data_IF_476035561983
#
_entry.id   IF_476035561983
#
_cell.length_a   1.000
_cell.length_b   1.000
_cell.length_c   1.000
_cell.angle_alpha   90.00
_cell.angle_beta   90.00
_cell.angle_gamma   90.00
#
_symmetry.space_group_name_H-M   'P 1'
#
loop_
_entity.id
_entity.type
_entity.pdbx_description
1 polymer ?
#
# COMPACT_ATOMS: atom_id res chain seq x y z
N UNK A 1 11.07 5.62 24.16
CA UNK A 1 10.42 5.13 23.33
C UNK A 1 9.59 5.61 22.02
N UNK A 2 10.62 5.97 20.68
CA UNK A 2 10.32 6.71 19.39
C UNK A 2 8.90 6.39 19.85
N UNK A 3 7.97 7.40 19.02
CA UNK A 3 6.74 7.06 18.36
C UNK A 3 6.92 6.55 17.26
N UNK A 4 5.69 5.61 16.98
CA UNK A 4 6.28 4.54 15.66
C UNK A 4 5.31 5.65 14.56
N UNK A 5 6.02 6.17 13.52
CA UNK A 5 5.35 6.40 12.40
C UNK A 5 4.00 5.53 11.87
N UNK A 6 2.84 6.28 12.25
CA UNK A 6 1.53 5.31 11.50
C UNK A 6 1.37 6.34 10.31
N UNK A 7 0.81 4.70 9.30
CA UNK A 7 -0.21 5.35 8.31
C UNK A 7 -1.52 6.23 8.00
N UNK A 8 -1.67 6.43 9.34
CA UNK A 8 -2.75 7.21 9.57
C UNK A 8 -2.22 8.94 9.93
N UNK A 9 -0.94 9.20 10.37
CA UNK A 9 0.43 9.92 10.44
C UNK A 9 0.29 10.74 8.78
N UNK A 10 0.41 9.98 7.91
CA UNK A 10 0.36 10.12 6.19
C UNK A 10 -1.07 12.05 5.98
N UNK A 11 -0.27 12.43 5.64
CA UNK A 11 -1.17 14.08 5.31
C UNK A 11 -2.84 14.19 4.73
N UNK A 12 -2.87 13.59 4.21
CA UNK A 12 -4.32 13.49 3.88
C UNK A 12 -5.26 12.68 5.19
N UNK A 13 -4.64 11.63 5.51
CA UNK A 13 -5.46 10.82 6.54
C UNK A 13 -5.43 11.73 7.97
N UNK A 14 -3.92 12.18 8.20
CA UNK A 14 -4.00 13.02 9.20
C UNK A 14 -4.94 14.02 8.93
N UNK A 15 -5.06 14.95 8.35
CA UNK A 15 -5.88 16.24 7.91
C UNK A 15 -7.61 15.70 8.24
N UNK A 16 -7.75 14.81 7.69
CA UNK A 16 -9.13 14.34 7.73
C UNK A 16 -9.16 13.88 9.51
N UNK A 17 -8.73 12.79 10.07
CA UNK A 17 -8.97 12.80 10.98
C UNK A 17 -9.01 14.22 12.50
N UNK A 18 -7.90 15.12 11.84
CA UNK A 18 -7.73 16.47 12.55
C UNK A 18 -9.04 17.12 12.50
N UNK A 19 -9.60 17.28 11.17
CA UNK A 19 -11.11 17.74 11.05
C UNK A 19 -12.08 16.87 11.79
N UNK A 20 -12.18 15.82 11.88
CA UNK A 20 -13.46 14.88 12.68
C UNK A 20 -13.11 14.95 13.65
N UNK A 21 -11.63 15.10 14.51
CA UNK A 21 -11.89 15.14 15.54
C UNK A 21 -12.18 17.09 16.46
N UNK A 22 -11.77 17.90 15.39
CA UNK A 22 -12.36 19.19 16.04
C UNK A 22 -13.87 19.07 15.57
N UNK A 23 -14.49 18.72 14.69
CA UNK A 23 -15.97 18.33 14.92
C UNK A 23 -16.46 18.11 15.89
N UNK A 24 -15.88 17.13 16.92
CA UNK A 24 -16.15 16.50 17.46
C UNK A 24 -16.44 17.20 18.99
N UNK A 25 -15.32 17.78 19.11
CA UNK A 25 -15.12 18.83 20.19
C UNK A 25 -16.15 19.79 20.26
N UNK A 26 -16.60 20.41 19.04
CA UNK A 26 -18.12 21.36 19.24
C UNK A 26 -19.06 20.56 19.12
N UNK A 27 -19.29 19.41 18.76
CA UNK A 27 -20.91 19.10 19.30
C UNK A 27 -20.56 18.42 20.70
N UNK A 28 -19.45 18.13 20.83
CA UNK A 28 -19.22 17.78 22.62
C UNK A 28 -19.89 18.86 23.73
N UNK A 29 -19.55 19.69 23.15
CA UNK A 29 -19.49 21.68 24.13
C UNK A 29 -21.07 22.20 23.45
N UNK A 30 -21.30 21.73 22.16
CA UNK A 30 -23.23 22.35 21.98
C UNK A 30 -23.90 21.31 23.00
N UNK A 31 -23.35 19.62 23.13
CA UNK A 31 -24.39 18.56 23.75
C UNK A 31 -24.64 19.08 25.60
N UNK A 32 -23.26 19.60 25.60
CA UNK A 32 -23.11 20.05 27.50
C UNK A 32 -23.44 20.98 27.49
N UNK A 33 -24.13 22.13 26.97
CA UNK A 33 -24.86 23.45 27.03
C UNK A 33 -26.07 23.65 26.65
N UNK A 34 -27.07 23.84 27.23
CA UNK A 34 -28.14 23.85 26.80
C UNK A 34 -28.73 25.21 25.94
N UNK A 35 -27.76 26.31 26.55
CA UNK A 35 -28.57 27.33 25.87
C UNK A 35 -27.57 28.02 24.31
N UNK A 36 -26.49 26.85 24.15
CA UNK A 36 -25.92 26.73 23.13
C UNK A 36 -26.78 25.96 22.10
N UNK A 37 -27.80 25.01 22.68
CA UNK A 37 -28.47 24.01 21.79
C UNK A 37 -29.82 24.78 21.44
N UNK A 38 -30.13 25.75 22.06
CA UNK A 38 -31.37 27.27 22.02
C UNK A 38 -30.48 28.04 20.70
N UNK A 39 -29.26 28.32 20.81
CA UNK A 39 -29.21 29.43 19.90
C UNK A 39 -29.12 28.74 18.92
N UNK A 40 -27.99 27.60 18.26
CA UNK A 40 -27.70 27.00 17.03
C UNK A 40 -28.23 25.50 17.26
N UNK A 41 -29.77 25.20 16.48
CA UNK A 41 -30.55 24.49 16.26
C UNK A 41 -30.13 23.40 14.93
N UNK A 42 -29.61 24.06 13.98
CA UNK A 42 -29.29 23.55 13.17
C UNK A 42 -28.21 22.95 13.00
N UNK A 43 -27.70 23.04 13.70
CA UNK A 43 -25.91 21.88 14.53
C UNK A 43 -26.97 20.18 14.80
N UNK A 44 -27.80 19.94 15.19
CA UNK A 44 -28.54 18.72 14.99
C UNK A 44 -28.05 17.74 14.16
N UNK A 45 -28.49 18.25 13.12
CA UNK A 45 -28.28 17.50 11.94
C UNK A 45 -26.82 17.05 11.26
N UNK A 46 -25.58 18.30 12.21
CA UNK A 46 -24.28 17.69 12.10
C UNK A 46 -24.01 16.48 12.97
N UNK A 47 -24.39 16.10 13.83
CA UNK A 47 -23.93 15.21 14.92
C UNK A 47 -24.25 13.74 14.51
N UNK A 48 -25.16 13.63 13.80
CA UNK A 48 -25.78 12.27 13.10
C UNK A 48 -24.88 12.16 11.85
N UNK A 49 -24.69 12.70 10.78
CA UNK A 49 -23.22 13.21 9.74
C UNK A 49 -21.85 12.75 10.64
N UNK A 50 -21.74 13.73 11.37
CA UNK A 50 -19.97 13.24 12.46
C UNK A 50 -20.31 11.89 13.27
N UNK A 51 -21.46 11.04 13.61
CA UNK A 51 -21.25 9.87 14.15
C UNK A 51 -21.07 8.80 13.09
N UNK A 52 -21.97 9.22 11.86
CA UNK A 52 -21.12 7.98 10.22
C UNK A 52 -19.98 8.45 10.55
N UNK A 53 -19.07 9.39 10.30
CA UNK A 53 -18.02 9.90 9.74
C UNK A 53 -16.96 9.47 10.79
N UNK A 54 -17.36 9.77 12.05
CA UNK A 54 -16.60 8.63 13.21
C UNK A 54 -16.49 7.29 12.76
N UNK A 55 -17.29 6.63 12.79
CA UNK A 55 -17.41 5.34 12.29
C UNK A 55 -16.72 5.36 10.79
N UNK A 56 -16.55 5.60 9.94
CA UNK A 56 -15.78 5.95 8.54
C UNK A 56 -14.89 6.30 9.15
N UNK A 57 -14.09 7.54 9.86
CA UNK A 57 -12.70 7.30 10.40
C UNK A 57 -11.75 5.97 10.96
N UNK A 58 -12.81 5.53 11.51
CA UNK A 58 -11.93 3.90 11.99
C UNK A 58 -11.57 3.39 10.59
N UNK A 59 -11.74 3.24 9.36
CA UNK A 59 -11.54 3.00 8.53
C UNK A 59 -10.10 3.34 7.98
N UNK A 60 -10.09 4.70 8.91
CA UNK A 60 -8.59 4.76 8.61
C UNK A 60 -7.19 4.44 9.12
N UNK A 61 -7.46 3.71 9.96
CA UNK A 61 -7.08 3.16 10.97
C UNK A 61 -6.74 1.66 10.54
N UNK A 62 -7.34 1.27 9.64
CA UNK A 62 -7.11 -0.19 9.25
C UNK A 62 -6.24 -0.71 8.50
N UNK A 63 -5.34 -0.18 7.64
CA UNK A 63 -3.98 -0.15 7.27
C UNK A 63 -3.11 -0.65 8.24
N UNK A 64 -2.77 0.25 9.59
CA UNK A 64 -1.87 0.32 10.40
C UNK A 64 -2.09 -0.95 11.16
N UNK A 65 -3.30 -1.30 11.51
CA UNK A 65 -3.69 -2.40 12.53
C UNK A 65 -3.82 -3.55 11.53
N UNK A 66 -3.80 -3.63 10.46
CA UNK A 66 -3.12 -4.72 9.38
C UNK A 66 -1.87 -5.12 9.40
N UNK A 67 -0.87 -4.05 9.45
CA UNK A 67 0.44 -4.25 9.31
C UNK A 67 0.77 -4.41 10.59
N UNK A 68 -0.07 -4.11 11.40
CA UNK A 68 0.58 -4.74 13.09
C UNK A 68 0.14 -6.22 13.12
N UNK A 69 -0.47 -6.62 12.66
CA UNK A 69 -1.11 -7.80 12.63
C UNK A 69 0.45 -8.90 11.76
N UNK A 70 -0.10 -8.17 10.64
CA UNK A 70 0.51 -9.46 9.63
C UNK A 70 1.91 -9.00 8.86
N UNK A 71 2.82 -7.91 9.09
CA UNK A 71 3.58 -7.39 8.18
C UNK A 71 4.73 -8.33 8.19
N UNK A 72 4.73 -8.88 10.02
CA UNK A 72 5.88 -9.83 10.27
C UNK A 72 5.69 -10.93 9.66
N UNK A 73 4.67 -11.69 9.10
CA UNK A 73 4.47 -13.04 8.04
C UNK A 73 4.42 -12.87 6.63
N UNK A 74 4.97 -11.31 6.69
CA UNK A 74 4.78 -10.80 5.36
C UNK A 74 3.79 -10.61 4.05
N UNK A 75 2.88 -9.90 5.26
CA UNK A 75 1.87 -9.59 4.45
C UNK A 75 1.90 -7.89 4.75
N UNK A 76 1.38 -7.12 3.67
CA UNK A 76 1.10 -5.40 4.08
C UNK A 76 0.01 -5.11 3.35
N UNK A 77 -0.94 -4.19 4.19
CA UNK A 77 -1.85 -3.38 3.37
C UNK A 77 -1.35 -2.14 2.04
N UNK A 78 -2.07 -2.12 1.05
CA UNK A 78 -1.81 -1.13 0.03
C UNK A 78 -2.69 -0.60 -0.57
N UNK A 79 -2.61 0.24 -1.31
CA UNK A 79 -3.99 1.08 -1.89
C UNK A 79 -4.89 0.40 -2.49
N UNK A 80 -4.57 -0.67 -3.10
CA UNK A 80 -5.40 -1.51 -4.59
C UNK A 80 -5.74 -2.77 -3.43
N UNK A 81 -5.72 -2.92 -2.18
CA UNK A 81 -5.69 -4.31 -0.77
C UNK A 81 -7.47 -3.34 -0.77
N UNK A 82 -8.26 -4.36 -1.21
CA UNK A 82 -10.08 -3.59 -0.03
C UNK A 82 -10.00 -3.89 1.35
N UNK A 83 -10.38 -2.69 1.32
CA UNK A 83 -10.79 -2.31 3.16
C UNK A 83 -11.81 -3.43 3.85
N UNK A 84 -12.86 -3.94 2.82
CA UNK A 84 -13.69 -5.10 3.46
C UNK A 84 -12.55 -6.64 3.73
N UNK A 85 -11.51 -6.81 2.60
CA UNK A 85 -10.63 -7.95 2.80
C UNK A 85 -9.18 -7.02 4.00
N UNK A 86 -9.05 -6.31 4.24
CA UNK A 86 -8.68 -5.66 5.46
C UNK A 86 -8.75 -6.09 6.70
N UNK A 87 -10.60 -5.67 6.96
CA UNK A 87 -11.26 -5.69 8.03
C UNK A 87 -11.75 -7.27 8.32
N UNK A 88 -11.92 -7.93 7.10
CA UNK A 88 -12.21 -9.12 7.35
C UNK A 88 -10.64 -10.45 8.00
N UNK A 89 -9.62 -9.77 7.33
CA UNK A 89 -8.66 -10.63 7.39
C UNK A 89 -8.17 -10.48 8.69
N UNK A 90 -8.32 -9.30 9.53
CA UNK A 90 -8.47 -8.53 10.91
C UNK A 90 -9.52 -9.60 11.75
N UNK A 91 -10.40 -9.28 11.60
CA UNK A 91 -11.92 -10.22 12.15
C UNK A 91 -11.34 -11.31 12.47
N UNK A 92 -10.95 -12.41 11.19
CA UNK A 92 -10.53 -13.93 10.98
C UNK A 92 -9.15 -13.90 11.98
N UNK A 93 -8.29 -13.04 11.97
CA UNK A 93 -7.33 -13.18 13.06
C UNK A 93 -7.49 -13.15 14.41
N UNK A 94 -8.49 -12.05 15.05
CA UNK A 94 -8.75 -11.95 16.42
C UNK A 94 -9.60 -13.30 16.56
N UNK A 95 -10.05 -13.54 15.81
CA UNK A 95 -11.36 -14.82 15.88
C UNK A 95 -10.20 -16.79 15.87
N UNK A 96 -9.43 -16.39 15.06
CA UNK A 96 -8.87 -18.36 14.92
C UNK A 96 -7.39 -17.93 14.56
N UNK A 97 -7.26 -17.14 15.25
CA UNK A 97 -5.43 -16.51 15.07
C UNK A 97 -4.97 -16.69 13.24
N UNK A 98 -3.41 -16.78 13.23
CA UNK A 98 -2.72 -16.35 12.12
C UNK A 98 -2.97 -17.42 10.69
N UNK A 99 -3.06 -18.56 10.74
CA UNK A 99 -2.91 -19.54 10.00
C UNK A 99 -4.36 -19.11 9.17
N UNK A 100 -5.77 -18.87 9.64
CA UNK A 100 -6.82 -19.07 9.32
C UNK A 100 -7.39 -17.44 8.83
N UNK A 101 -6.29 -16.98 8.93
CA UNK A 101 -6.59 -15.56 8.62
C UNK A 101 -5.51 -15.59 7.05
N UNK A 102 -4.01 -15.98 7.31
CA UNK A 102 -3.79 -15.85 5.79
C UNK A 102 -4.19 -16.72 5.10
N UNK A 103 -5.02 -17.82 5.04
CA UNK A 103 -5.89 -18.86 4.32
C UNK A 103 -6.85 -18.00 3.66
N UNK A 104 -7.53 -17.20 4.86
CA UNK A 104 -8.64 -16.07 3.95
C UNK A 104 -7.51 -14.95 3.10
N UNK A 105 -6.76 -14.79 3.36
CA UNK A 105 -5.57 -13.50 2.61
C UNK A 105 -5.50 -14.11 1.01
N UNK A 106 -4.80 -15.40 1.14
CA UNK A 106 -4.36 -16.10 -0.11
C UNK A 106 -5.45 -16.42 -0.92
N UNK A 107 -6.94 -16.88 -0.40
CA UNK A 107 -8.00 -16.60 -1.19
C UNK A 107 -8.85 -15.94 -2.02
N UNK A 108 -8.58 -14.40 -1.65
CA UNK A 108 -8.60 -13.13 -2.09
C UNK A 108 -8.12 -13.52 -3.20
N UNK A 109 -6.55 -13.89 -3.29
CA UNK A 109 -5.78 -13.97 -4.95
C UNK A 109 -6.40 -14.40 -5.46
N UNK A 110 -7.48 -14.35 -6.46
CA UNK A 110 -8.41 -15.08 -7.51
C UNK A 110 -8.24 -14.60 -8.61
N UNK A 111 -8.67 -15.18 -9.51
CA UNK A 111 -8.56 -15.04 -11.11
C UNK A 111 -8.63 -13.50 -11.42
N UNK A 112 -10.06 -13.25 -10.67
CA UNK A 112 -10.65 -11.71 -11.02
C UNK A 112 -9.80 -10.81 -10.19
N UNK A 113 -9.60 -11.08 -9.27
CA UNK A 113 -8.62 -10.09 -7.98
C UNK A 113 -7.20 -9.83 -9.35
N UNK A 114 -6.48 -10.90 -9.65
CA UNK A 114 -5.22 -10.88 -10.35
C UNK A 114 -5.19 -10.26 -11.69
N UNK A 115 -6.22 -10.48 -12.30
CA UNK A 115 -6.94 -9.64 -13.86
C UNK A 115 -7.29 -8.18 -13.71
N UNK A 116 -7.55 -7.79 -12.50
CA UNK A 116 -8.20 -6.61 -12.10
C UNK A 116 -6.22 -5.62 -11.94
N UNK A 117 -6.30 -6.86 -11.05
CA UNK A 117 -4.49 -5.83 -10.95
C UNK A 117 -3.59 -5.91 -12.28
N UNK A 118 -3.79 -6.65 -13.03
CA UNK A 118 -2.77 -6.97 -14.21
C UNK A 118 -3.44 -5.96 -15.31
N UNK A 119 -5.00 -5.90 -15.38
CA UNK A 119 -5.57 -4.41 -16.20
C UNK A 119 -4.86 -3.14 -15.51
N UNK A 120 -4.47 -2.95 -14.56
CA UNK A 120 -3.87 -1.65 -13.99
C UNK A 120 -2.43 -1.22 -14.57
N UNK A 121 -1.79 -2.54 -14.25
CA UNK A 121 -0.17 -2.42 -14.64
C UNK A 121 0.02 -2.26 -16.04
N UNK A 122 -1.56 -2.19 -16.88
CA UNK A 122 -0.82 -1.64 -18.39
C UNK A 122 -1.58 -0.45 -18.58
N UNK A 123 -1.85 0.46 -18.02
CA UNK A 123 -2.01 1.99 -18.23
C UNK A 123 -0.19 2.93 -18.38
N UNK A 124 0.51 2.00 -17.72
CA UNK A 124 2.03 2.75 -17.63
C UNK A 124 3.17 2.03 -18.88
N UNK A 125 3.02 2.57 -19.41
CA UNK A 125 4.49 1.61 -20.86
C UNK A 125 5.83 0.99 -20.10
N UNK A 126 6.23 1.66 -18.86
CA UNK A 126 7.34 1.27 -18.54
C UNK A 126 6.80 -0.57 -18.04
N UNK A 127 5.35 -0.35 -17.60
CA UNK A 127 4.89 -1.94 -16.98
C UNK A 127 4.31 -2.85 -18.59
N UNK A 128 4.26 -2.27 -19.52
CA UNK A 128 3.78 -3.08 -20.95
C UNK A 128 5.13 -3.90 -21.01
N UNK A 129 6.35 -3.79 -21.22
CA UNK A 129 7.40 -4.08 -21.46
C UNK A 129 7.43 -5.55 -20.97
N UNK A 130 6.64 -6.03 -19.67
CA UNK A 130 6.80 -7.12 -18.85
C UNK A 130 5.42 -7.99 -19.10
N UNK A 131 4.19 -7.65 -19.48
CA UNK A 131 3.08 -8.08 -19.75
C UNK A 131 3.14 -9.27 -19.94
N UNK A 132 3.47 -9.37 -21.00
CA UNK A 132 3.81 -11.39 -21.61
C UNK A 132 4.18 -12.36 -20.15
N UNK A 133 4.77 -11.67 -19.57
CA UNK A 133 5.64 -12.39 -18.33
C UNK A 133 4.68 -12.60 -17.12
N UNK A 134 3.80 -11.40 -16.52
CA UNK A 134 3.04 -10.74 -16.10
C UNK A 134 1.97 -11.95 -15.87
N UNK A 135 1.24 -11.81 -17.04
CA UNK A 135 0.28 -12.91 -17.40
C UNK A 135 0.55 -14.26 -17.33
N UNK A 136 1.86 -14.71 -17.61
CA UNK A 136 2.24 -15.93 -17.61
C UNK A 136 2.63 -16.66 -15.97
N UNK A 137 2.64 -15.64 -14.86
CA UNK A 137 2.64 -15.92 -13.56
C UNK A 137 1.33 -15.91 -12.93
N UNK A 138 0.58 -15.07 -13.65
CA UNK A 138 -0.90 -15.28 -13.47
C UNK A 138 -1.62 -16.58 -13.61
N UNK A 139 -0.88 -17.84 -15.00
CA UNK A 139 -1.75 -18.24 -15.40
C UNK A 139 -0.97 -19.64 -14.54
N UNK A 140 0.38 -19.87 -13.95
CA UNK A 140 1.08 -20.58 -12.84
C UNK A 140 0.44 -20.75 -12.18
N UNK A 141 0.02 -19.46 -11.10
CA UNK A 141 -1.00 -19.01 -10.16
C UNK A 141 -1.78 -20.02 -9.97
N UNK A 142 -2.96 -19.69 -11.06
CA UNK A 142 -3.65 -19.86 -11.11
C UNK A 142 -4.23 -21.27 -11.05
N UNK A 143 -2.69 -22.11 -12.10
CA UNK A 143 -2.55 -23.77 -11.88
C UNK A 143 -1.88 -24.48 -10.88
N UNK A 144 -1.76 -24.07 -10.00
CA UNK A 144 -0.85 -24.07 -8.72
C UNK A 144 0.66 -24.83 -9.06
N UNK A 145 1.31 -23.94 -10.22
CA UNK A 145 2.90 -23.87 -10.53
C UNK A 145 3.33 -22.83 -9.67
N UNK A 146 3.66 -22.86 -8.43
CA UNK A 146 4.02 -21.81 -7.55
C UNK A 146 5.53 -21.82 -7.56
N UNK A 147 6.19 -23.17 -8.10
CA UNK A 147 7.61 -22.87 -8.34
C UNK A 147 8.35 -22.53 -9.33
N UNK A 148 7.06 -21.42 -10.79
CA UNK A 148 7.25 -20.75 -11.81
C UNK A 148 6.88 -19.51 -11.27
N UNK A 149 5.51 -19.29 -11.02
CA UNK A 149 5.13 -18.24 -10.52
C UNK A 149 5.73 -17.39 -9.55
N UNK A 150 6.21 -17.51 -8.85
CA UNK A 150 6.99 -17.07 -7.33
C UNK A 150 8.56 -16.51 -7.59
N UNK A 151 9.41 -17.27 -8.42
CA UNK A 151 10.77 -16.88 -8.85
C UNK A 151 10.08 -15.89 -9.98
N UNK A 152 9.44 -15.86 -10.86
CA UNK A 152 8.86 -15.06 -11.85
C UNK A 152 8.61 -13.69 -11.15
N UNK A 153 7.90 -13.62 -10.46
CA UNK A 153 7.16 -12.44 -9.79
C UNK A 153 8.19 -11.71 -8.87
N UNK A 154 9.17 -12.60 -8.31
CA UNK A 154 10.58 -11.78 -7.76
C UNK A 154 11.61 -10.81 -9.02
N UNK A 155 11.24 -11.44 -10.13
CA UNK A 155 13.02 -10.93 -10.76
C UNK A 155 11.78 -9.81 -11.44
N UNK A 156 10.30 -9.80 -11.80
CA UNK A 156 9.42 -8.84 -12.25
C UNK A 156 9.54 -7.71 -11.47
N UNK A 157 9.64 -8.13 -9.79
CA UNK A 157 9.62 -6.63 -8.94
C UNK A 157 10.97 -5.81 -9.63
N UNK A 158 11.80 -6.76 -9.34
CA UNK A 158 13.05 -6.47 -9.33
C UNK A 158 13.68 -5.76 -10.24
N UNK A 159 13.40 -5.80 -11.39
CA UNK A 159 13.27 -5.06 -12.53
C UNK A 159 12.58 -3.97 -13.10
N UNK A 160 11.40 -4.09 -12.15
CA UNK A 160 10.51 -2.74 -12.63
C UNK A 160 10.90 -1.79 -11.77
N UNK A 161 11.20 -1.89 -10.75
CA UNK A 161 12.03 -0.70 -9.80
C UNK A 161 13.29 -0.47 -10.55
N UNK A 162 13.99 -1.43 -11.23
CA UNK A 162 15.09 -0.55 -12.05
C UNK A 162 14.77 0.25 -13.13
N UNK A 163 13.46 0.06 -13.77
CA UNK A 163 13.25 0.65 -14.70
C UNK A 163 12.97 2.11 -14.55
N UNK A 164 12.04 2.30 -13.15
CA UNK A 164 11.00 3.45 -12.24
C UNK A 164 12.49 4.17 -11.38
N UNK A 165 13.24 3.29 -10.73
CA UNK A 165 14.22 4.11 -9.93
C UNK A 165 15.49 4.18 -10.32
N UNK A 166 15.85 5.14 -11.52
CA UNK A 166 16.90 5.18 -12.30
C UNK A 166 18.11 4.46 -11.73
N UNK A 167 17.98 2.93 -12.14
CA UNK A 167 18.66 1.65 -12.26
C UNK A 167 19.03 1.06 -10.58
N UNK A 168 18.07 1.49 -9.76
CA UNK A 168 17.94 1.06 -8.47
C UNK A 168 17.01 -0.67 -8.19
N UNK A 169 17.48 -1.80 -7.99
CA UNK A 169 16.56 -2.73 -8.19
C UNK A 169 15.86 -2.64 -6.77
N UNK A 170 14.32 -3.38 -6.83
CA UNK A 170 13.74 -3.26 -5.31
C UNK A 170 14.30 -3.81 -4.23
N UNK A 171 15.22 -4.77 -4.44
CA UNK A 171 15.99 -5.47 -3.16
C UNK A 171 17.50 -4.93 -2.83
N UNK A 172 17.64 -3.83 -3.97
CA UNK A 172 19.00 -3.19 -3.27
C UNK A 172 19.01 -2.43 -1.93
N UNK A 173 20.14 -2.64 -1.31
CA UNK A 173 20.30 -2.16 0.11
C UNK A 173 19.85 -0.69 0.23
N UNK A 174 20.04 0.35 -1.07
CA UNK A 174 19.57 1.99 -1.42
C UNK A 174 18.39 1.60 -1.72
N UNK A 175 17.34 1.18 -1.95
CA UNK A 175 16.35 1.58 -2.51
C UNK A 175 15.86 2.93 -1.83
N UNK A 176 15.47 3.50 -2.79
CA UNK A 176 14.37 4.27 -1.87
C UNK A 176 12.95 3.85 -2.28
N UNK A 177 12.23 3.62 -1.41
CA UNK A 177 11.14 3.28 -1.74
C UNK A 177 9.75 3.88 -1.21
N UNK A 178 10.37 5.25 -0.81
CA UNK A 178 9.11 6.73 -0.31
C UNK A 178 8.20 7.03 -1.46
N UNK A 179 7.31 7.44 -1.20
CA UNK A 179 6.26 7.68 -2.31
C UNK A 179 4.95 8.42 -1.20
N UNK A 180 5.11 9.54 -1.71
CA UNK A 180 4.26 10.99 -0.70
C UNK A 180 2.53 10.39 -0.69
N UNK A 181 2.27 10.34 0.60
CA UNK A 181 0.97 9.91 0.96
C UNK A 181 0.63 8.43 0.59
N UNK A 182 1.34 7.34 0.65
CA UNK A 182 1.25 6.19 -0.12
C UNK A 182 1.55 5.50 1.35
N UNK A 183 0.24 4.40 2.10
CA UNK A 183 0.01 3.38 2.41
C UNK A 183 1.20 2.29 2.86
N UNK A 184 1.35 1.49 0.82
CA UNK A 184 2.21 1.41 0.89
C UNK A 184 3.85 1.46 1.05
N UNK A 185 3.78 2.88 0.61
CA UNK A 185 5.61 3.69 0.76
C UNK A 185 5.81 4.02 2.32
N UNK A 186 4.87 3.61 3.40
CA UNK A 186 5.04 3.87 5.22
C UNK A 186 6.21 2.87 5.41
N UNK A 187 6.78 3.32 6.47
CA UNK A 187 8.13 2.63 6.83
C UNK A 187 7.76 0.95 7.65
N UNK A 188 6.51 0.83 7.60
CA UNK A 188 6.10 -0.46 7.93
C UNK A 188 5.13 -1.17 6.73
N UNK A 189 5.46 -0.63 5.75
CA UNK A 189 4.88 -1.03 4.27
C UNK A 189 6.05 -1.98 3.78
N UNK A 190 6.37 -1.12 2.41
CA UNK A 190 6.86 -2.03 1.46
C UNK A 190 8.30 -2.21 1.99
N UNK A 191 8.98 -1.42 2.40
CA UNK A 191 10.42 -1.28 3.08
C UNK A 191 10.47 -2.49 3.78
N UNK A 192 9.45 -2.43 5.14
CA UNK A 192 9.71 -3.43 6.14
C UNK A 192 9.52 -4.50 5.65
N UNK A 193 8.41 -5.27 4.62
CA UNK A 193 8.30 -6.37 3.75
C UNK A 193 9.32 -6.61 3.10
N UNK A 194 10.16 -5.58 2.16
CA UNK A 194 11.66 -5.94 1.60
C UNK A 194 12.52 -6.56 2.40
N UNK A 195 12.74 -5.57 3.34
CA UNK A 195 13.75 -6.20 4.75
C UNK A 195 13.28 -7.73 5.49
N UNK A 196 12.25 -7.84 5.26
CA UNK A 196 12.03 -9.22 5.35
C UNK A 196 12.25 -9.98 4.49
N UNK A 197 11.77 -10.00 3.13
CA UNK A 197 12.30 -10.75 2.58
C UNK A 197 13.74 -10.71 2.19
N UNK A 198 14.61 -10.09 2.05
CA UNK A 198 15.90 -10.22 1.99
C UNK A 198 16.91 -10.85 3.12
N UNK A 199 15.84 -11.25 4.04
CA UNK A 199 16.71 -11.76 5.28
C UNK A 199 17.49 -13.13 4.95
N UNK A 200 18.79 -13.25 4.91
CA UNK A 200 19.73 -13.88 4.70
C UNK A 200 19.17 -15.63 5.16
N UNK A 201 19.55 -16.70 4.28
CA UNK A 201 19.14 -17.71 4.14
C UNK A 201 20.51 -18.76 4.16
N UNK A 202 20.69 -19.22 5.53
CA UNK A 202 22.43 -19.63 5.33
C UNK A 202 22.68 -21.05 5.33
N UNK A 203 21.53 -22.16 5.49
CA UNK A 203 21.23 -23.22 5.24
C UNK A 203 20.13 -23.50 4.29
N UNK A 204 20.25 -24.55 3.84
CA UNK A 204 19.73 -25.53 3.21
C UNK A 204 17.94 -25.50 4.13
N UNK A 205 17.15 -25.54 3.51
CA UNK A 205 15.91 -25.88 4.33
C UNK A 205 15.05 -26.43 3.57
N UNK A 206 14.31 -27.74 4.21
CA UNK A 206 13.26 -28.60 3.37
C UNK A 206 11.70 -28.46 4.10
N UNK A 207 11.91 -27.60 4.72
CA UNK A 207 10.63 -26.98 5.57
C UNK A 207 9.34 -26.32 4.61
N UNK A 208 8.47 -26.29 4.58
CA UNK A 208 7.69 -25.20 3.94
C UNK A 208 7.36 -24.01 4.66
N UNK A 209 7.73 -22.77 3.99
CA UNK A 209 7.91 -21.41 4.69
C UNK A 209 6.71 -20.55 4.58
N UNK A 210 6.46 -19.52 4.98
CA UNK A 210 5.28 -18.65 4.64
C UNK A 210 5.90 -17.28 4.15
N UNK A 211 7.32 -17.20 3.93
CA UNK A 211 7.63 -16.10 3.39
C UNK A 211 8.52 -15.81 2.70
N UNK A 212 8.24 -15.21 1.34
CA UNK A 212 8.96 -15.45 0.18
C UNK A 212 10.20 -14.88 0.27
N UNK A 213 11.33 -15.66 0.91
CA UNK A 213 12.74 -15.19 1.07
C UNK A 213 13.49 -14.95 -0.39
N UNK A 214 13.04 -13.71 -0.81
CA UNK A 214 13.71 -13.78 -2.24
C UNK A 214 15.51 -14.53 -2.47
N UNK A 215 16.30 -14.04 -1.46
CA UNK A 215 17.84 -14.57 -1.48
C UNK A 215 17.47 -16.28 -1.72
N UNK A 216 16.74 -16.88 -0.71
CA UNK A 216 17.09 -18.06 -0.38
C UNK A 216 15.84 -18.85 -1.24
N UNK A 217 14.91 -18.43 -1.57
CA UNK A 217 14.46 -18.91 -3.22
C UNK A 217 15.16 -18.86 -4.28
N UNK A 218 15.86 -17.69 -4.74
CA UNK A 218 16.82 -17.42 -6.02
C UNK A 218 17.75 -18.28 -5.87
N UNK A 219 18.67 -18.76 -4.80
CA UNK A 219 19.97 -18.98 -4.46
C UNK A 219 19.90 -20.66 -4.07
N UNK A 220 18.31 -21.16 -4.55
CA UNK A 220 18.54 -22.96 -3.73
C UNK A 220 18.56 -23.13 -2.44
N UNK A 221 18.18 -22.02 -1.38
CA UNK A 221 18.12 -22.41 0.07
C UNK A 221 16.95 -22.43 0.35
N UNK A 222 15.83 -22.04 0.07
CA UNK A 222 14.35 -22.70 0.20
C UNK A 222 13.95 -23.95 -0.87
N UNK A 223 13.89 -24.62 -0.29
CA UNK A 223 12.90 -26.06 -0.93
C UNK A 223 11.95 -26.27 -1.43
N UNK A 224 11.34 -25.51 -0.47
CA UNK A 224 9.58 -26.04 0.10
C UNK A 224 8.57 -24.32 -0.25
N UNK A 225 9.35 -23.67 -1.18
CA UNK A 225 9.08 -22.34 -1.21
C UNK A 225 8.02 -22.98 -2.16
N UNK A 226 7.15 -23.49 -2.36
CA UNK A 226 6.53 -23.73 -4.18
C UNK A 226 4.96 -23.93 -3.68
N UNK A 227 4.26 -23.22 -2.58
CA UNK A 227 3.20 -23.20 -1.88
C UNK A 227 2.29 -22.17 -2.32
N UNK A 228 0.84 -21.97 -1.94
CA UNK A 228 -0.01 -21.34 -2.52
C UNK A 228 0.48 -19.67 -1.62
N UNK A 229 0.61 -19.92 -0.03
CA UNK A 229 0.69 -18.73 0.49
C UNK A 229 1.43 -18.27 -0.14
N UNK A 230 3.53 -18.26 -0.31
CA UNK A 230 4.41 -17.86 -0.31
C UNK A 230 3.72 -17.13 -1.90
N UNK A 231 3.26 -17.95 -2.72
CA UNK A 231 2.90 -17.38 -4.20
C UNK A 231 2.02 -16.15 -4.34
N UNK A 232 1.06 -16.15 -3.30
CA UNK A 232 -0.28 -14.85 -2.87
C UNK A 232 0.96 -14.15 -2.24
N UNK A 233 1.63 -13.80 -1.36
CA UNK A 233 2.30 -12.85 -0.80
C UNK A 233 3.27 -12.12 -1.78
N UNK A 234 3.97 -13.20 -2.79
CA UNK A 234 4.34 -12.70 -3.90
C UNK A 234 3.50 -11.55 -5.12
N UNK A 235 2.30 -12.03 -5.18
CA UNK A 235 1.30 -11.59 -5.91
C UNK A 235 1.14 -9.86 -4.98
N UNK A 236 0.86 -10.12 -3.68
CA UNK A 236 0.13 -9.20 -2.72
C UNK A 236 1.93 -7.95 -2.79
N UNK A 237 3.01 -8.98 -3.01
CA UNK A 237 4.48 -7.46 -2.61
C UNK A 237 4.23 -7.00 -4.17
N UNK A 238 4.12 -7.73 -5.43
CA UNK A 238 4.31 -6.90 -6.36
C UNK A 238 3.04 -5.64 -6.79
N UNK A 239 1.65 -6.40 -6.50
CA UNK A 239 0.63 -5.13 -6.33
C UNK A 239 1.08 -4.05 -5.35
N UNK A 240 1.68 -3.90 -4.51
CA UNK A 240 2.27 -2.76 -2.86
C UNK A 240 3.18 -2.44 -4.37
N UNK A 241 4.58 -2.80 -4.25
CA UNK A 241 5.61 -2.28 -5.44
C UNK A 241 4.88 -1.13 -6.72
N UNK A 242 3.42 -1.82 -7.45
CA UNK A 242 3.05 -1.47 -8.28
C UNK A 242 1.91 0.14 -7.57
N UNK A 243 1.65 -0.29 -6.78
CA UNK A 243 0.91 0.87 -6.02
C UNK A 243 2.12 2.07 -5.69
N UNK A 244 3.32 1.94 -5.05
CA UNK A 244 3.82 2.97 -4.55
C UNK A 244 4.38 3.60 -6.21
N UNK A 245 4.68 2.93 -7.17
CA UNK A 245 5.32 3.43 -8.62
C UNK A 245 4.30 4.24 -9.28
N UNK A 246 2.88 3.91 -8.91
CA UNK A 246 1.62 4.22 -9.64
C UNK A 246 1.66 5.87 -8.73
N UNK A 247 1.92 5.85 -8.00
CA UNK A 247 1.88 7.41 -6.91
C UNK A 247 2.82 8.30 -7.68
N UNK A 248 4.48 7.61 -7.79
CA UNK A 248 5.12 8.37 -8.01
C UNK A 248 5.20 8.69 -9.32
N UNK A 249 4.72 8.20 -10.43
CA UNK A 249 4.50 8.52 -11.67
C UNK A 249 3.17 9.56 -11.50
N UNK A 250 2.61 9.73 -10.83
CA UNK A 250 1.47 10.39 -10.50
C UNK A 250 2.13 11.88 -9.90
N UNK A 251 3.22 11.86 -9.26
CA UNK A 251 3.73 12.63 -8.44
C UNK A 251 4.87 13.71 -9.15
N UNK A 252 5.24 12.79 -10.03
CA UNK A 252 6.41 13.15 -11.23
C UNK A 252 5.66 14.07 -12.94
N UNK A 253 4.08 13.20 -12.81
CA UNK A 253 3.55 13.95 -14.06
C UNK A 253 2.84 15.13 -13.25
N UNK A 254 2.72 15.58 -12.13
CA UNK A 254 1.92 16.64 -11.73
C UNK A 254 2.52 18.02 -11.91
N UNK A 255 4.15 17.82 -11.47
CA UNK A 255 4.95 18.97 -12.22
C UNK A 255 5.35 18.67 -13.88
N UNK A 256 4.63 19.71 -14.24
CA UNK A 256 5.36 19.81 -16.07
C UNK A 256 5.71 21.37 -16.27
N UNK A 257 6.75 21.18 -16.87
CA UNK A 257 7.48 22.14 -17.59
C UNK A 257 6.38 23.34 -18.35
N UNK A 258 6.28 24.50 -18.88
CA UNK A 258 5.87 25.29 -19.73
C UNK A 258 5.46 24.53 -21.41
N UNK A 259 6.09 23.56 -21.08
CA UNK A 259 6.01 22.66 -22.45
C UNK A 259 5.43 21.34 -22.84
N UNK A 260 5.03 20.85 -21.20
CA UNK A 260 4.36 19.80 -20.74
C UNK A 260 4.99 18.06 -20.21
N UNK A 261 6.41 18.54 -20.42
CA UNK A 261 7.57 18.03 -20.00
C UNK A 261 7.76 17.57 -18.52
N UNK A 262 7.68 16.02 -17.73
CA UNK A 262 7.87 16.04 -16.47
C UNK A 262 9.25 16.73 -15.86
N UNK A 263 9.17 17.45 -14.80
CA UNK A 263 10.03 17.82 -13.98
C UNK A 263 10.38 17.24 -12.43
N UNK A 264 11.47 16.94 -12.70
CA UNK A 264 11.86 15.94 -11.07
C UNK A 264 12.31 17.65 -10.39
N UNK A 265 11.85 17.21 -8.75
CA UNK A 265 12.24 18.15 -7.75
C UNK A 265 13.95 18.40 -7.76
N UNK A 266 14.05 19.42 -8.46
CA UNK A 266 15.69 20.12 -8.04
C UNK A 266 16.15 21.28 -7.99
N UNK A 267 14.95 22.36 -8.05
CA UNK A 267 15.72 23.58 -7.60
C UNK A 267 14.98 24.05 -6.33
N UNK A 268 15.89 24.29 -5.49
CA UNK A 268 15.70 25.13 -4.07
C UNK A 268 15.50 26.21 -4.08
N UNK A 269 14.23 26.54 -3.77
CA UNK A 269 14.22 28.46 -3.87
C UNK A 269 12.73 29.03 -4.31
N UNK A 270 12.36 27.94 -5.40
CA UNK A 270 11.28 28.34 -6.48
C UNK A 270 9.69 28.71 -5.38
N UNK A 271 9.38 30.10 -6.44
CA UNK A 271 8.04 30.61 -5.80
C UNK A 271 6.68 29.58 -6.40
N UNK A 272 5.97 29.22 -5.22
CA UNK A 272 5.08 27.96 -6.66
C UNK A 272 3.35 28.20 -5.44
N UNK A 273 2.83 28.29 -6.33
CA UNK A 273 1.13 28.63 -5.72
C UNK A 273 0.13 26.67 -5.98
N UNK A 274 0.01 26.38 -4.82
CA UNK A 274 -1.42 25.72 -5.40
C UNK A 274 -2.34 26.04 -5.95
N UNK A 275 -2.20 24.76 -7.46
CA UNK A 275 -3.96 25.15 -8.51
C UNK A 275 -4.09 23.71 -8.34
N UNK A 276 -5.29 23.99 -7.55
CA UNK A 276 -6.22 22.99 -8.12
C UNK A 276 -6.66 22.00 -6.54
N UNK A 277 -7.73 21.89 -6.39
CA UNK A 277 -7.56 20.76 -5.10
C UNK A 277 -8.78 19.31 -5.64
N UNK A 278 -8.16 18.60 -6.48
CA UNK A 278 -9.42 17.25 -6.71
C UNK A 278 -8.13 16.38 -5.14
N UNK A 279 -9.37 15.55 -4.89
CA UNK A 279 -8.81 14.53 -4.11
C UNK A 279 -8.24 13.38 -4.04
N UNK A 280 -7.37 13.58 -5.29
CA UNK A 280 -6.61 12.76 -5.58
C UNK A 280 -5.23 13.31 -5.93
N UNK A 281 -5.03 14.68 -5.90
CA UNK A 281 -3.91 14.92 -6.94
C UNK A 281 -3.50 16.56 -6.30
N UNK A 282 -2.46 17.09 -6.11
CA UNK A 282 -2.42 18.65 -5.40
C UNK A 282 -1.44 18.69 -7.23
N UNK A 283 -1.45 19.69 -7.57
CA UNK A 283 -0.93 20.39 -8.59
C UNK A 283 -0.29 21.49 -8.15
N UNK A 284 0.21 21.67 -9.03
CA UNK A 284 1.58 23.12 -7.70
C UNK A 284 1.49 23.89 -9.47
N UNK A 285 1.27 25.68 -9.94
CA UNK A 285 2.13 26.46 -10.51
C UNK A 285 2.92 27.15 -10.24
N UNK A 286 4.13 27.76 -11.44
CA UNK A 286 5.27 28.77 -11.33
C UNK A 286 4.40 30.15 -10.85
N UNK A 287 4.44 30.52 -9.98
CA UNK A 287 4.30 32.19 -10.30
C UNK A 287 5.59 32.70 -10.56
N UNK A 288 5.09 33.12 -11.79
CA UNK A 288 6.51 34.42 -12.37
C UNK A 288 6.03 35.71 -11.90
#
# INVERSE_FOLDING_TARGET
>A
MTDKKRIADNESVAEMLRLIQGASAIESLWQAFPLLQQAFPQLKGVSENLAELKQQSKILLLPDRFNELFASSGWIAYESMSMDVMKKAIETFEAHGLEAAEDYLVSTYDADTLRLGILRLKRHPEFRKRMRLVELAKDDYLAGRYHACTPLLLSLMDGLANDVSRHVGLFADNADLTAWDCIAAHESGLQALVALMTKGRNRTNEESISVPYRHGILHGRELAFDNHIVAAKTWAAFSAEHDVFEEELKVSAGYQDGKGLPMCRLESGGKWTLVQNSFRSVIYRNIQ
#
